data_IF_542788062395
#
_entry.id   IF_542788062395
#
_cell.length_a   1.000
_cell.length_b   1.000
_cell.length_c   1.000
_cell.angle_alpha   90.00
_cell.angle_beta   90.00
_cell.angle_gamma   90.00
#
_symmetry.space_group_name_H-M   'P 1'
#
loop_
_entity.id
_entity.type
_entity.pdbx_description
1 polymer ?
#
# COMPACT_ATOMS: atom_id res chain seq x y z
N UNK A 1 17.23 7.58 -24.33
CA UNK A 1 16.71 5.70 -23.81
C UNK A 1 16.26 5.71 -22.27
N UNK A 2 15.35 6.42 -21.91
CA UNK A 2 14.92 6.18 -20.76
C UNK A 2 14.71 4.46 -20.06
N UNK A 3 15.05 4.50 -19.06
CA UNK A 3 15.70 3.16 -17.96
C UNK A 3 14.46 3.68 -17.43
N UNK A 4 13.41 2.49 -17.49
CA UNK A 4 12.47 2.22 -16.01
C UNK A 4 13.03 2.01 -15.10
N UNK A 5 12.24 1.72 -13.25
CA UNK A 5 12.62 1.66 -12.21
C UNK A 5 13.09 -0.31 -12.42
N UNK A 6 14.04 -0.08 -12.02
CA UNK A 6 15.61 -0.73 -12.12
C UNK A 6 14.94 -2.54 -12.71
N UNK A 7 14.79 -3.29 -11.72
CA UNK A 7 14.34 -4.45 -12.43
C UNK A 7 13.26 -4.47 -13.56
N UNK A 8 12.29 -3.59 -13.36
CA UNK A 8 11.16 -4.16 -14.88
C UNK A 8 11.75 -3.50 -15.99
N UNK A 9 12.05 -2.20 -15.76
CA UNK A 9 12.99 -2.06 -17.02
C UNK A 9 14.19 -2.20 -17.45
N UNK A 10 15.15 -3.24 -16.50
CA UNK A 10 16.04 -3.90 -17.48
C UNK A 10 15.81 -5.52 -18.07
N UNK A 11 14.60 -5.83 -17.81
CA UNK A 11 13.91 -7.01 -18.55
C UNK A 11 12.69 -6.95 -19.26
N UNK A 12 12.34 -5.70 -19.61
CA UNK A 12 11.20 -5.30 -20.59
C UNK A 12 11.90 -5.50 -21.43
N UNK A 13 12.80 -4.71 -22.28
CA UNK A 13 13.57 -5.11 -23.09
C UNK A 13 13.95 -6.21 -24.24
N UNK A 14 14.27 -7.15 -23.08
CA UNK A 14 14.63 -8.72 -23.45
C UNK A 14 13.22 -9.37 -23.62
N UNK A 15 12.28 -9.55 -22.61
CA UNK A 15 11.50 -10.75 -22.41
C UNK A 15 9.77 -9.96 -22.78
N UNK A 16 9.56 -8.61 -23.06
CA UNK A 16 8.89 -7.86 -22.76
C UNK A 16 8.04 -8.18 -21.39
N UNK A 17 6.76 -7.70 -21.50
CA UNK A 17 5.76 -7.71 -20.03
C UNK A 17 5.50 -9.12 -19.50
N UNK A 18 5.71 -10.04 -20.13
CA UNK A 18 5.94 -11.44 -19.81
C UNK A 18 6.81 -11.86 -18.82
N UNK A 19 8.09 -11.28 -18.68
CA UNK A 19 9.16 -11.81 -18.34
C UNK A 19 9.19 -11.28 -16.63
N UNK A 20 8.68 -9.99 -16.70
CA UNK A 20 7.76 -9.30 -15.70
C UNK A 20 6.87 -10.53 -14.74
N UNK A 21 6.15 -10.77 -15.43
CA UNK A 21 5.01 -11.84 -14.60
C UNK A 21 5.85 -13.18 -14.48
N UNK A 22 6.66 -13.82 -14.90
CA UNK A 22 7.45 -14.97 -14.69
C UNK A 22 8.36 -14.62 -13.69
N UNK A 23 9.46 -13.29 -13.74
CA UNK A 23 9.77 -12.87 -12.36
C UNK A 23 8.94 -13.03 -11.04
N UNK A 24 7.62 -12.30 -11.24
CA UNK A 24 6.81 -11.96 -9.65
C UNK A 24 6.26 -13.72 -9.60
N UNK A 25 6.30 -14.37 -10.26
CA UNK A 25 5.71 -16.12 -10.09
C UNK A 25 6.69 -16.70 -9.40
N UNK A 26 8.73 -16.35 -9.99
CA UNK A 26 9.21 -17.15 -9.52
C UNK A 26 9.68 -16.21 -7.80
N UNK A 27 9.54 -15.18 -8.07
CA UNK A 27 9.56 -14.94 -6.36
C UNK A 27 8.39 -15.19 -5.52
N UNK A 28 7.09 -15.93 -5.77
CA UNK A 28 6.08 -16.00 -5.15
C UNK A 28 6.34 -17.60 -5.06
N UNK A 29 7.05 -18.49 -5.39
CA UNK A 29 7.35 -19.60 -5.51
C UNK A 29 8.70 -19.75 -4.66
N UNK A 30 9.53 -18.86 -4.68
CA UNK A 30 10.48 -19.35 -3.67
C UNK A 30 9.92 -18.51 -2.60
N UNK A 31 9.34 -17.58 -2.40
CA UNK A 31 8.68 -16.90 -0.60
C UNK A 31 7.93 -18.38 -0.17
N UNK A 32 7.63 -18.69 -0.86
CA UNK A 32 6.55 -20.38 -0.85
C UNK A 32 7.16 -20.99 -0.05
N UNK A 33 8.03 -21.57 -0.78
CA UNK A 33 9.30 -22.79 -0.22
C UNK A 33 9.99 -22.05 0.74
N UNK A 34 10.43 -21.03 0.77
CA UNK A 34 10.93 -20.65 1.98
C UNK A 34 10.41 -20.21 3.32
N UNK A 35 8.79 -19.85 3.22
CA UNK A 35 8.02 -19.88 4.00
C UNK A 35 7.99 -21.34 5.03
N UNK A 36 7.73 -22.31 4.41
CA UNK A 36 7.12 -23.65 4.76
C UNK A 36 7.95 -24.39 5.85
N UNK A 37 9.26 -24.42 5.43
CA UNK A 37 10.35 -25.08 6.56
C UNK A 37 10.60 -24.04 7.55
N UNK A 38 10.40 -22.56 7.15
CA UNK A 38 11.21 -21.82 8.77
C UNK A 38 9.66 -20.98 9.43
N UNK A 39 8.88 -21.17 9.09
CA UNK A 39 7.88 -21.14 9.82
C UNK A 39 7.19 -22.51 10.34
N UNK A 40 7.10 -22.07 11.82
CA UNK A 40 6.54 -23.49 11.95
C UNK A 40 5.43 -22.82 12.92
N UNK A 41 4.64 -24.20 12.94
CA UNK A 41 2.76 -23.98 13.42
C UNK A 41 2.54 -23.12 15.07
N UNK A 42 2.10 -22.24 15.28
CA UNK A 42 2.26 -21.95 16.17
C UNK A 42 0.53 -21.83 16.61
N UNK A 43 -0.28 -22.38 16.33
CA UNK A 43 -1.20 -22.41 16.47
C UNK A 43 -1.34 -24.02 17.55
N UNK A 44 -1.57 -24.20 18.99
CA UNK A 44 -2.17 -25.54 19.48
C UNK A 44 -2.81 -26.05 18.62
N UNK A 45 -2.65 -27.42 18.90
CA UNK A 45 -3.19 -28.35 18.25
C UNK A 45 -4.58 -28.77 18.19
N UNK A 46 -5.20 -28.63 19.74
CA UNK A 46 -6.74 -28.44 20.42
C UNK A 46 -7.56 -27.45 19.43
N UNK A 47 -6.74 -26.38 19.55
CA UNK A 47 -7.78 -24.80 18.86
C UNK A 47 -7.72 -24.93 17.19
N UNK A 48 -7.50 -25.95 16.69
CA UNK A 48 -7.61 -26.57 15.33
C UNK A 48 -9.41 -27.23 14.90
N UNK A 49 -9.92 -26.22 15.44
CA UNK A 49 -11.56 -26.35 15.13
C UNK A 49 -11.48 -26.99 13.88
N UNK A 50 -12.47 -27.87 13.61
CA UNK A 50 -12.66 -28.77 12.12
C UNK A 50 -13.39 -27.66 11.63
N UNK A 51 -12.66 -27.04 10.81
CA UNK A 51 -13.12 -25.61 9.38
C UNK A 51 -14.19 -26.39 8.67
N UNK A 52 -15.65 -25.85 9.65
CA UNK A 52 -16.72 -26.14 8.10
C UNK A 52 -16.90 -25.26 8.03
N UNK A 53 -17.24 -24.97 6.46
CA UNK A 53 -18.33 -24.41 5.68
C UNK A 53 -19.41 -22.95 6.36
N UNK A 54 -19.92 -23.35 7.44
CA UNK A 54 -20.73 -23.61 8.05
C UNK A 54 -20.00 -22.47 9.57
N UNK A 55 -19.43 -22.64 9.76
CA UNK A 55 -18.83 -22.30 10.88
C UNK A 55 -17.75 -20.77 10.30
N UNK A 56 -16.91 -20.78 9.55
CA UNK A 56 -16.72 -20.30 8.39
C UNK A 56 -17.50 -18.52 8.36
N UNK A 57 -18.38 -19.17 7.44
CA UNK A 57 -19.42 -18.43 7.08
C UNK A 57 -19.97 -17.87 9.20
N UNK A 58 -20.21 -18.16 9.62
CA UNK A 58 -21.04 -17.60 10.36
C UNK A 58 -19.68 -16.80 11.41
N UNK A 59 -18.76 -16.93 11.89
CA UNK A 59 -17.66 -16.57 12.27
C UNK A 59 -17.41 -14.79 11.27
N UNK A 60 -17.63 -14.85 10.12
CA UNK A 60 -17.28 -13.82 9.17
C UNK A 60 -19.01 -13.01 9.55
N UNK A 61 -19.78 -13.42 9.52
CA UNK A 61 -21.24 -12.99 9.93
C UNK A 61 -21.17 -12.13 11.16
N UNK A 62 -20.61 -13.03 12.05
CA UNK A 62 -20.25 -12.71 13.43
C UNK A 62 -19.58 -10.85 13.70
N UNK A 63 -18.47 -11.24 12.89
CA UNK A 63 -17.36 -10.04 12.80
C UNK A 63 -17.97 -8.62 12.16
N UNK A 64 -18.34 -9.10 10.68
CA UNK A 64 -19.50 -8.06 10.35
C UNK A 64 -20.73 -7.38 10.95
N UNK A 65 -21.62 -8.57 12.50
CA UNK A 65 -22.13 -7.46 12.83
C UNK A 65 -21.20 -6.50 14.11
N UNK A 66 -20.62 -6.85 14.28
CA UNK A 66 -19.38 -6.02 15.02
C UNK A 66 -19.49 -4.65 14.81
N UNK A 67 -19.84 -3.22 15.52
CA UNK A 67 -19.86 -1.93 14.90
C UNK A 67 -18.12 -1.89 14.85
N UNK A 68 -17.78 -2.52 15.94
CA UNK A 68 -16.26 -1.79 15.91
C UNK A 68 -15.16 -2.53 15.14
N UNK A 69 -15.47 -3.70 14.88
CA UNK A 69 -15.07 -4.20 13.49
C UNK A 69 -15.26 -3.99 12.25
N UNK A 70 -16.26 -3.28 12.15
CA UNK A 70 -16.49 -2.92 10.60
C UNK A 70 -16.14 -1.33 10.36
N UNK A 71 -16.27 -0.68 11.58
CA UNK A 71 -15.75 0.55 11.47
C UNK A 71 -13.76 0.80 11.31
N UNK A 72 -13.18 -0.10 11.39
CA UNK A 72 -11.65 -0.70 11.33
C UNK A 72 -11.26 -1.07 10.16
N UNK A 73 -12.41 -1.83 9.19
CA UNK A 73 -12.21 -2.49 8.30
C UNK A 73 -12.47 -1.57 7.19
N UNK A 74 -13.73 -0.68 6.94
CA UNK A 74 -13.70 0.32 6.39
C UNK A 74 -13.06 1.31 6.25
N UNK A 75 -12.32 2.13 7.61
CA UNK A 75 -11.65 2.78 7.78
C UNK A 75 -9.93 2.23 7.05
N UNK A 76 -9.63 1.29 7.22
CA UNK A 76 -8.41 0.65 6.39
C UNK A 76 -8.58 0.32 4.75
N UNK A 77 -10.25 0.20 4.64
CA UNK A 77 -10.16 0.17 3.26
C UNK A 77 -10.42 1.33 2.57
N UNK A 78 -10.67 2.20 3.12
CA UNK A 78 -10.77 4.09 2.59
C UNK A 78 -8.90 4.21 2.52
N UNK A 79 -8.30 4.34 3.57
CA UNK A 79 -6.76 4.30 3.11
C UNK A 79 -6.15 3.52 1.87
N UNK A 80 -6.55 2.35 2.06
CA UNK A 80 -6.08 1.24 0.37
C UNK A 80 -6.92 2.26 -0.42
N UNK A 81 -7.64 2.27 -0.50
CA UNK A 81 -8.66 3.15 -1.85
C UNK A 81 -8.00 4.67 -2.50
N UNK A 82 -7.50 5.38 -1.25
CA UNK A 82 -6.72 6.43 -1.52
C UNK A 82 -5.45 6.15 -2.04
N UNK A 83 -4.62 5.13 -1.84
CA UNK A 83 -3.31 4.48 -2.25
C UNK A 83 -3.62 4.34 -3.65
N UNK A 84 -4.35 3.38 -3.52
CA UNK A 84 -4.72 2.44 -5.08
C UNK A 84 -4.90 3.55 -6.02
N UNK A 85 -5.91 4.90 -5.46
CA UNK A 85 -6.41 5.41 -6.60
C UNK A 85 -5.39 6.69 -6.95
N UNK A 86 -4.18 7.23 -5.71
CA UNK A 86 -2.84 7.70 -6.40
C UNK A 86 -2.17 6.91 -6.96
N UNK A 87 -1.87 5.32 -7.33
CA UNK A 87 -1.25 4.25 -8.25
C UNK A 87 -1.54 4.75 -9.31
N UNK A 88 -2.90 4.46 -9.74
CA UNK A 88 -4.21 4.61 -10.69
C UNK A 88 -3.96 5.87 -11.31
N UNK A 89 -3.78 6.77 -10.52
CA UNK A 89 -3.98 8.19 -11.30
C UNK A 89 -2.27 8.98 -11.75
N UNK A 90 -1.57 8.78 -10.78
CA UNK A 90 0.02 9.26 -10.51
C UNK A 90 0.86 9.60 -11.96
N UNK A 91 0.76 8.27 -12.54
CA UNK A 91 1.55 8.24 -14.47
C UNK A 91 0.37 9.49 -15.25
N UNK A 92 -0.59 9.23 -14.79
CA UNK A 92 -1.14 9.85 -15.70
C UNK A 92 -1.00 11.67 -15.72
N UNK A 93 -1.39 11.93 -14.00
CA UNK A 93 -0.88 12.97 -13.76
C UNK A 93 0.34 13.70 -14.13
N UNK A 94 1.86 12.87 -13.43
CA UNK A 94 2.61 13.05 -13.59
C UNK A 94 3.29 13.44 -15.27
N UNK A 95 2.62 12.36 -15.89
CA UNK A 95 3.35 12.34 -17.53
C UNK A 95 2.73 12.62 -18.40
N UNK A 96 1.52 13.30 -18.14
CA UNK A 96 0.51 13.37 -19.25
C UNK A 96 -0.20 15.21 -18.84
N UNK A 97 -0.47 15.53 -17.46
CA UNK A 97 -0.61 16.68 -17.39
C UNK A 97 0.47 17.56 -16.73
N UNK A 98 1.12 17.16 -16.15
CA UNK A 98 2.73 17.58 -16.20
C UNK A 98 4.06 17.47 -16.78
N UNK A 99 3.56 17.12 -17.94
CA UNK A 99 4.70 16.44 -19.04
C UNK A 99 6.38 15.88 -18.67
N UNK A 100 5.91 15.58 -17.60
CA UNK A 100 7.38 14.91 -16.81
C UNK A 100 7.82 13.77 -17.52
N UNK A 101 9.06 13.46 -17.70
CA UNK A 101 9.61 12.24 -18.80
C UNK A 101 9.35 10.85 -17.95
N UNK A 102 9.68 9.51 -18.60
CA UNK A 102 9.41 8.85 -17.71
C UNK A 102 10.38 8.61 -16.42
N UNK A 103 11.56 9.11 -16.94
CA UNK A 103 12.76 8.94 -15.56
C UNK A 103 12.81 9.95 -14.48
N UNK A 104 12.30 11.23 -14.67
CA UNK A 104 11.62 12.12 -13.78
C UNK A 104 10.29 11.49 -13.08
N UNK A 105 9.45 11.18 -13.20
CA UNK A 105 8.53 10.01 -12.86
C UNK A 105 9.02 8.66 -11.44
N UNK A 106 10.08 7.89 -12.45
CA UNK A 106 10.75 7.14 -12.05
C UNK A 106 11.64 7.06 -10.75
N UNK A 107 11.90 8.50 -10.79
CA UNK A 107 12.46 9.16 -9.24
C UNK A 107 11.63 9.59 -8.39
N UNK A 108 10.69 10.68 -8.73
CA UNK A 108 9.26 10.87 -7.95
C UNK A 108 9.10 9.82 -7.26
N UNK A 109 8.52 8.52 -8.06
CA UNK A 109 8.13 7.17 -7.58
C UNK A 109 8.97 6.60 -6.58
N UNK A 110 10.12 6.83 -6.50
CA UNK A 110 11.52 5.84 -5.86
C UNK A 110 11.54 6.88 -4.50
N UNK A 111 11.26 8.11 -4.70
CA UNK A 111 11.48 8.63 -2.81
C UNK A 111 10.61 8.69 -2.37
N UNK A 112 9.05 8.66 -3.64
CA UNK A 112 7.28 7.94 -2.02
C UNK A 112 7.74 6.24 -1.88
N UNK A 113 8.59 5.84 -2.33
CA UNK A 113 9.18 4.43 -2.06
C UNK A 113 9.56 4.09 -0.76
N UNK A 114 10.73 5.18 -0.58
CA UNK A 114 11.67 5.69 -0.14
C UNK A 114 10.67 6.00 1.63
N UNK A 115 9.86 6.92 1.34
CA UNK A 115 9.41 7.78 2.79
C UNK A 115 8.60 7.01 2.69
N UNK A 116 7.57 5.79 1.86
CA UNK A 116 6.64 4.80 2.61
C UNK A 116 7.64 3.65 3.88
N UNK A 117 8.43 3.38 3.34
CA UNK A 117 9.21 2.80 3.94
C UNK A 117 10.01 3.28 5.44
N UNK A 118 10.67 4.16 5.40
CA UNK A 118 10.52 5.36 6.16
C UNK A 118 9.73 5.73 7.46
N UNK A 119 8.25 5.92 7.25
CA UNK A 119 6.90 5.90 7.55
C UNK A 119 6.95 4.87 8.31
N UNK A 120 6.62 3.27 7.97
CA UNK A 120 6.82 2.24 8.15
C UNK A 120 7.28 2.16 9.27
N UNK A 121 8.83 2.41 9.15
CA UNK A 121 9.67 2.25 10.28
C UNK A 121 9.24 3.12 11.67
N UNK A 122 8.85 4.49 11.21
CA UNK A 122 8.41 4.98 12.27
C UNK A 122 7.13 4.60 13.21
N UNK A 123 6.48 4.34 12.40
CA UNK A 123 4.98 4.06 12.84
C UNK A 123 5.25 2.58 13.70
N UNK A 124 5.89 1.80 13.11
CA UNK A 124 6.33 0.73 14.00
C UNK A 124 7.24 0.81 15.54
N UNK A 125 8.27 1.91 15.50
CA UNK A 125 8.80 2.45 16.68
C UNK A 125 7.40 3.18 17.90
N UNK A 126 6.50 4.05 17.11
CA UNK A 126 5.54 4.44 17.91
C UNK A 126 4.63 3.67 18.51
N UNK A 127 4.03 2.23 17.54
CA UNK A 127 3.64 1.22 18.21
C UNK A 127 4.55 0.49 19.38
N UNK A 128 5.65 0.79 19.43
CA UNK A 128 6.02 0.61 20.95
C UNK A 128 6.19 1.45 22.05
N UNK A 129 5.47 2.53 21.59
CA UNK A 129 5.81 3.83 22.61
C UNK A 129 4.20 4.24 23.17
N UNK A 130 3.79 4.32 21.69
CA UNK A 130 2.28 4.76 22.32
C UNK A 130 0.95 3.56 22.22
N UNK A 131 -0.07 4.09 23.02
CA UNK A 131 -0.93 3.19 22.51
C UNK A 131 -1.65 2.83 21.35
N UNK A 132 -2.21 2.08 20.87
CA UNK A 132 -2.57 1.56 19.57
C UNK A 132 -3.36 2.28 18.94
N UNK A 133 -4.61 2.43 20.13
CA UNK A 133 -5.53 3.56 19.69
C UNK A 133 -5.28 5.06 19.14
N UNK A 134 -4.19 5.40 19.74
CA UNK A 134 -3.63 6.53 19.88
C UNK A 134 -3.08 7.12 18.93
N UNK A 135 -1.78 6.04 18.43
CA UNK A 135 -1.34 5.87 17.12
C UNK A 135 -2.08 5.50 15.74
N UNK A 136 -3.34 4.89 15.53
CA UNK A 136 -4.15 4.84 14.33
C UNK A 136 -4.83 6.53 14.66
N UNK A 137 -5.41 6.80 15.62
CA UNK A 137 -6.11 7.94 15.44
C UNK A 137 -5.07 9.30 15.39
N UNK A 138 -3.89 9.57 15.51
CA UNK A 138 -2.85 10.30 15.06
C UNK A 138 -2.56 10.50 13.29
N UNK A 139 -1.97 9.16 12.87
CA UNK A 139 -2.09 8.30 11.15
C UNK A 139 -3.33 9.36 10.81
N UNK A 140 -4.32 8.96 11.16
CA UNK A 140 -5.99 9.12 10.50
C UNK A 140 -5.96 10.70 10.28
N UNK A 141 -5.54 11.44 11.06
CA UNK A 141 -5.99 12.71 11.32
C UNK A 141 -4.96 13.46 10.60
N UNK A 142 -3.54 12.64 10.41
CA UNK A 142 -2.33 13.43 9.72
C UNK A 142 -3.27 13.00 8.21
N UNK A 143 -3.59 11.71 8.03
CA UNK A 143 -3.85 11.42 6.66
C UNK A 143 -5.24 12.42 6.44
N UNK A 144 -5.98 11.93 7.45
CA UNK A 144 -7.12 13.40 6.68
C UNK A 144 -6.49 14.93 6.18
N UNK A 145 -5.98 15.22 6.94
CA UNK A 145 -5.50 16.44 7.08
C UNK A 145 -4.71 16.98 5.88
N UNK A 146 -3.94 16.33 5.08
CA UNK A 146 -3.36 16.16 4.13
C UNK A 146 -4.17 16.08 2.63
N UNK A 147 -5.23 15.18 2.68
CA UNK A 147 -6.46 15.12 1.84
C UNK A 147 -7.28 16.46 1.65
N UNK A 148 -7.67 17.20 2.65
CA UNK A 148 -7.99 18.42 3.14
C UNK A 148 -7.15 19.35 2.10
N UNK A 149 -5.91 19.07 2.51
CA UNK A 149 -4.68 19.90 1.74
C UNK A 149 -5.04 20.06 0.62
N UNK A 150 -4.97 18.79 -0.02
CA UNK A 150 -4.77 18.57 -1.85
C UNK A 150 -5.85 18.80 -1.96
N UNK A 151 -7.25 18.63 -1.48
CA UNK A 151 -8.50 19.07 -2.01
C UNK A 151 -8.54 20.88 -2.07
N UNK A 152 -7.90 21.36 -1.11
CA UNK A 152 -8.31 22.84 -1.08
C UNK A 152 -7.39 23.56 -2.35
N UNK A 153 -5.99 23.18 -2.01
CA UNK A 153 -5.46 23.09 -3.12
C UNK A 153 -5.51 23.18 -4.64
N UNK A 154 -5.89 22.21 -4.60
CA UNK A 154 -6.85 21.73 -6.25
C UNK A 154 -8.17 22.94 -6.17
N UNK A 155 -8.77 23.18 -5.80
CA UNK A 155 -10.26 24.14 -5.53
C UNK A 155 -9.74 25.36 -5.28
N UNK A 156 -9.05 25.91 -4.79
CA UNK A 156 -7.49 27.29 -5.23
C UNK A 156 -7.16 27.38 -6.25
N UNK A 157 -7.21 26.67 -7.50
CA UNK A 157 -6.34 26.55 -8.43
C UNK A 157 -5.07 26.24 -8.23
N UNK A 158 -4.43 26.17 -6.53
CA UNK A 158 -2.90 26.31 -6.84
C UNK A 158 -2.71 24.31 -7.13
N UNK A 159 -2.50 24.34 -8.74
CA UNK A 159 -2.27 23.41 -8.75
C UNK A 159 -0.99 23.28 -9.57
N UNK A 160 0.31 23.45 -9.00
CA UNK A 160 1.72 23.35 -9.18
C UNK A 160 2.03 21.87 -9.17
N UNK A 161 3.11 21.37 -9.75
CA UNK A 161 3.96 20.22 -10.07
C UNK A 161 4.48 20.30 -8.32
N UNK A 162 4.72 20.98 -7.51
CA UNK A 162 5.61 21.10 -6.58
C UNK A 162 4.50 20.65 -5.66
N UNK A 163 3.39 21.37 -5.88
CA UNK A 163 2.26 21.38 -4.48
C UNK A 163 1.44 20.47 -4.55
N UNK A 164 1.63 19.84 -5.64
CA UNK A 164 0.68 18.46 -6.01
C UNK A 164 2.11 17.04 -5.51
N UNK A 165 2.74 17.23 -6.42
CA UNK A 165 4.16 16.18 -5.27
C UNK A 165 4.31 16.18 -4.14
N UNK A 166 4.07 17.53 -3.31
CA UNK A 166 4.51 17.12 -2.16
C UNK A 166 3.02 16.94 -0.98
N UNK A 167 2.33 16.96 -1.14
CA UNK A 167 0.57 16.31 -1.04
C UNK A 167 -0.05 15.07 -1.27
N UNK A 168 0.83 14.65 -2.03
CA UNK A 168 0.79 13.30 -2.62
C UNK A 168 1.05 12.50 -1.69
#
# INVERSE_FOLDING_TARGET
PTRPPFLGGAVLPVGGWRSISWILVAFAVAAFCFTQPLVPETQPAPAITRLTLGNVFSNYWSLLKSRRYLGMVVASGLIMGTMFGYLSASSFIFMTYFQQSPSAYSIIFAIYSIGMIAVGQLNMYLCTRMQLRRNLAFGFTIHVAFLVLLLLAVLLGFVSFEIISALL
#
